data_IF_351307184404
#
_entry.id   IF_351307184404
#
_cell.length_a   1.000
_cell.length_b   1.000
_cell.length_c   1.000
_cell.angle_alpha   90.00
_cell.angle_beta   90.00
_cell.angle_gamma   90.00
#
_symmetry.space_group_name_H-M   'P 1'
#
loop_
_entity.id
_entity.type
_entity.pdbx_description
1 polymer ?
#
# COMPACT_ATOMS: atom_id res chain seq x y z
N UNK A 1 30.42 -18.99 23.15
CA UNK A 1 29.67 -18.24 21.77
C UNK A 1 29.60 -19.46 20.62
N UNK A 2 28.61 -18.98 19.85
CA UNK A 2 28.31 -19.79 18.49
C UNK A 2 28.94 -19.91 17.48
N UNK A 3 29.53 -21.03 17.33
CA UNK A 3 30.36 -21.36 16.04
C UNK A 3 30.05 -20.92 14.61
N UNK A 4 30.32 -19.53 14.14
CA UNK A 4 29.52 -19.01 12.28
C UNK A 4 30.23 -20.07 11.59
N UNK A 5 29.41 -20.81 11.18
CA UNK A 5 29.61 -22.26 10.18
C UNK A 5 29.65 -21.46 8.74
N UNK A 6 29.20 -20.26 8.00
CA UNK A 6 29.23 -19.77 7.03
C UNK A 6 30.47 -19.40 6.43
N UNK A 7 31.12 -19.48 5.33
CA UNK A 7 32.32 -19.99 4.83
C UNK A 7 32.54 -18.16 4.15
N UNK A 8 31.39 -18.08 3.42
CA UNK A 8 31.37 -16.37 2.89
C UNK A 8 30.10 -15.63 3.49
N UNK A 9 30.11 -14.57 3.92
CA UNK A 9 29.59 -13.37 4.61
C UNK A 9 29.33 -12.71 3.38
N UNK A 10 29.65 -12.69 2.14
CA UNK A 10 29.13 -11.59 1.31
C UNK A 10 28.24 -12.33 0.22
N UNK A 11 27.84 -13.43 0.39
CA UNK A 11 26.71 -14.26 0.02
C UNK A 11 27.09 -14.37 -1.72
N UNK A 12 28.01 -14.16 -2.56
CA UNK A 12 28.23 -13.81 -3.92
C UNK A 12 27.74 -14.71 -5.07
N UNK A 13 27.42 -15.75 -4.29
CA UNK A 13 26.51 -16.39 -5.15
C UNK A 13 25.00 -16.79 -5.08
N UNK A 14 24.43 -16.15 -4.10
CA UNK A 14 22.55 -16.24 -3.87
C UNK A 14 22.19 -14.70 -4.49
N UNK A 15 22.09 -14.88 -5.65
CA UNK A 15 21.11 -14.00 -7.11
C UNK A 15 19.63 -14.12 -6.88
N UNK A 16 19.12 -13.30 -7.02
CA UNK A 16 17.70 -12.96 -6.89
C UNK A 16 17.27 -14.44 -8.41
N UNK A 17 16.12 -15.01 -7.84
CA UNK A 17 15.58 -15.53 -9.70
C UNK A 17 15.20 -14.31 -10.27
N UNK A 18 14.87 -15.11 -11.21
CA UNK A 18 14.34 -13.93 -12.70
C UNK A 18 12.92 -13.62 -12.09
N UNK A 19 12.18 -14.14 -12.09
CA UNK A 19 10.94 -13.44 -11.34
C UNK A 19 10.92 -12.67 -9.82
N UNK A 20 11.84 -12.54 -9.54
CA UNK A 20 11.86 -12.04 -8.09
C UNK A 20 12.89 -10.81 -8.73
N UNK A 21 13.82 -10.76 -9.88
CA UNK A 21 13.98 -9.46 -10.59
C UNK A 21 13.18 -9.08 -10.92
N UNK A 22 12.53 -9.54 -11.97
CA UNK A 22 11.52 -8.84 -12.15
C UNK A 22 10.54 -8.06 -11.68
N UNK A 23 10.17 -8.56 -10.97
CA UNK A 23 8.79 -7.83 -9.41
C UNK A 23 10.09 -6.68 -9.50
N UNK A 24 11.48 -7.05 -8.67
CA UNK A 24 12.09 -5.81 -8.14
C UNK A 24 12.11 -4.87 -9.24
N UNK A 25 12.62 -4.80 -10.35
CA UNK A 25 12.41 -4.08 -11.52
C UNK A 25 11.13 -2.95 -11.51
N UNK A 26 10.18 -3.81 -11.72
CA UNK A 26 8.66 -3.22 -11.65
C UNK A 26 8.40 -2.35 -10.30
N UNK A 27 8.85 -2.84 -9.15
CA UNK A 27 8.47 -2.04 -7.84
C UNK A 27 9.93 -1.00 -8.12
N UNK A 28 10.41 -1.00 -8.25
CA UNK A 28 11.66 0.33 -8.28
C UNK A 28 11.49 1.38 -9.61
N UNK A 29 10.36 0.77 -10.50
CA UNK A 29 10.10 1.44 -11.86
C UNK A 29 9.18 2.22 -11.29
N UNK A 30 8.00 1.99 -10.33
CA UNK A 30 6.38 2.14 -10.15
C UNK A 30 6.82 3.26 -8.86
N UNK A 31 6.00 4.28 -9.23
CA UNK A 31 5.76 5.16 -8.43
C UNK A 31 5.16 5.26 -7.34
N UNK A 32 5.32 5.71 -6.20
CA UNK A 32 3.68 5.44 -5.01
C UNK A 32 2.64 6.07 -5.37
N UNK A 33 1.34 5.85 -5.23
CA UNK A 33 0.41 5.68 -5.47
C UNK A 33 -0.35 6.39 -4.26
N UNK A 34 -1.13 7.16 -4.05
CA UNK A 34 -2.55 7.66 -3.11
C UNK A 34 -3.28 6.37 -3.05
N UNK A 35 -3.99 5.75 -2.48
CA UNK A 35 -4.73 4.71 -1.77
C UNK A 35 -5.69 5.22 -1.63
N UNK A 36 -7.10 5.15 -2.52
CA UNK A 36 -8.03 5.60 -1.91
C UNK A 36 -9.48 5.05 -1.16
N UNK A 37 -9.28 3.88 -1.89
CA UNK A 37 -10.34 2.42 -1.26
C UNK A 37 -10.61 2.85 -0.12
N UNK A 38 -9.58 2.47 0.64
CA UNK A 38 -9.47 2.04 2.47
C UNK A 38 -10.04 3.58 2.86
N UNK A 39 -9.64 4.25 2.55
CA UNK A 39 -10.09 5.56 3.50
C UNK A 39 -11.58 6.48 3.19
N UNK A 40 -11.78 5.77 1.63
CA UNK A 40 -13.72 5.42 1.54
C UNK A 40 -14.18 4.73 1.99
N UNK A 41 -14.29 3.52 2.20
CA UNK A 41 -14.55 2.44 3.09
C UNK A 41 -14.53 2.79 4.79
N UNK A 42 -13.76 3.32 5.31
CA UNK A 42 -13.64 3.46 6.03
C UNK A 42 -14.53 4.60 7.11
N UNK A 43 -14.55 5.82 6.26
CA UNK A 43 -15.66 6.70 6.17
C UNK A 43 -17.06 6.72 6.14
N UNK A 44 -17.06 5.85 5.32
CA UNK A 44 -18.46 5.33 4.46
C UNK A 44 -19.17 4.28 5.74
N UNK A 45 -18.08 4.08 6.65
CA UNK A 45 -18.54 3.28 7.82
C UNK A 45 -19.26 3.90 9.00
N UNK A 46 -18.60 5.13 9.47
CA UNK A 46 -18.18 5.95 10.26
C UNK A 46 -19.68 6.50 10.22
N UNK A 47 -19.83 7.11 8.76
CA UNK A 47 -21.12 8.13 8.70
C UNK A 47 -22.08 7.35 9.16
N UNK A 48 -22.62 6.07 7.90
CA UNK A 48 -23.47 5.01 8.31
C UNK A 48 -24.09 4.81 9.86
N UNK A 49 -23.04 4.36 10.78
CA UNK A 49 -22.85 3.97 12.29
C UNK A 49 -23.19 5.46 13.00
N UNK A 50 -23.29 6.17 12.41
CA UNK A 50 -23.00 7.97 13.54
C UNK A 50 -22.09 7.71 14.21
N UNK A 51 -20.73 7.38 14.27
CA UNK A 51 -19.82 7.21 14.75
C UNK A 51 -18.82 8.50 14.95
N UNK A 52 -18.81 9.37 13.93
CA UNK A 52 -17.84 10.70 14.15
C UNK A 52 -18.58 11.80 14.92
N UNK A 53 -19.63 11.65 15.26
CA UNK A 53 -20.46 12.31 16.30
C UNK A 53 -20.64 11.93 17.79
N UNK A 54 -19.64 10.62 17.65
CA UNK A 54 -19.44 10.13 19.23
C UNK A 54 -17.85 10.69 19.74
N UNK A 55 -17.26 10.88 21.04
CA UNK A 55 -16.83 11.62 21.91
C UNK A 55 -15.52 10.04 21.43
N UNK A 56 -15.98 9.25 21.82
CA UNK A 56 -15.01 8.07 21.71
C UNK A 56 -16.16 6.72 20.90
N UNK A 57 -15.24 5.75 20.38
CA UNK A 57 -15.67 4.93 20.03
C UNK A 57 -15.52 3.18 20.24
N UNK A 58 -16.04 1.72 21.10
CA UNK A 58 -15.73 1.00 21.46
C UNK A 58 -14.70 0.51 20.38
N UNK A 59 -13.94 -0.50 21.08
CA UNK A 59 -13.38 -1.42 20.58
C UNK A 59 -14.02 -2.62 19.53
N UNK A 60 -15.16 -2.56 19.65
CA UNK A 60 -16.24 -3.46 18.91
C UNK A 60 -16.64 -2.81 17.84
N UNK A 61 -16.72 -1.23 18.10
CA UNK A 61 -16.91 -0.66 16.51
C UNK A 61 -15.64 -0.17 16.29
N UNK A 62 -14.39 -0.59 16.56
CA UNK A 62 -13.18 -0.61 15.34
C UNK A 62 -13.34 -2.17 14.68
N UNK A 63 -13.68 -2.61 15.52
CA UNK A 63 -13.56 -4.06 14.91
C UNK A 63 -14.83 -4.22 13.88
N UNK A 64 -15.83 -3.69 14.19
CA UNK A 64 -16.62 -4.33 12.87
C UNK A 64 -16.45 -3.05 11.74
N UNK A 65 -15.82 -1.86 11.88
CA UNK A 65 -15.29 -1.05 10.50
C UNK A 65 -14.12 -2.04 10.06
N UNK A 66 -13.21 -2.49 10.71
CA UNK A 66 -11.98 -2.79 10.18
C UNK A 66 -12.57 -4.32 9.32
N UNK A 67 -13.81 -5.24 9.94
CA UNK A 67 -14.36 -6.28 9.22
C UNK A 67 -14.94 -5.60 8.38
N UNK A 68 -16.32 -4.51 7.94
CA UNK A 68 -16.83 -3.95 6.98
C UNK A 68 -15.51 -3.62 5.44
N UNK A 69 -14.37 -2.91 6.21
CA UNK A 69 -13.54 -2.83 5.41
C UNK A 69 -12.36 -4.05 4.24
N UNK A 70 -12.82 -5.06 5.11
CA UNK A 70 -12.37 -5.68 4.90
C UNK A 70 -13.04 -7.25 4.03
N UNK A 71 -14.60 -7.19 4.05
CA UNK A 71 -15.59 -7.47 3.29
C UNK A 71 -15.87 -6.92 2.06
N UNK A 72 -15.69 -5.73 1.71
CA UNK A 72 -16.02 -4.28 1.08
C UNK A 72 -14.66 -4.03 -0.29
N UNK A 73 -13.50 -4.54 0.15
CA UNK A 73 -12.12 -3.93 -0.31
C UNK A 73 -12.28 -5.12 -1.63
N UNK A 74 -11.09 -4.47 -2.92
CA UNK A 74 -11.40 -5.37 -3.86
C UNK A 74 -10.46 -6.29 -3.59
N UNK A 75 -10.64 -7.66 -3.66
CA UNK A 75 -9.49 -8.65 -4.22
C UNK A 75 -8.25 -8.16 -4.82
N UNK A 76 -7.08 -8.04 -4.65
CA UNK A 76 -6.30 -8.18 -5.60
C UNK A 76 -4.98 -9.37 -5.47
N UNK A 77 -5.41 -10.19 -5.81
CA UNK A 77 -3.99 -11.15 -6.15
C UNK A 77 -2.85 -10.74 -6.95
N UNK A 78 -3.26 -10.17 -8.00
CA UNK A 78 -1.93 -9.90 -8.68
C UNK A 78 -2.35 -8.51 -9.14
N UNK A 79 -1.54 -7.59 -9.35
CA UNK A 79 -1.32 -6.40 -9.53
C UNK A 79 -1.23 -6.23 -11.60
N UNK A 80 -1.58 -5.71 -12.47
CA UNK A 80 -1.09 -5.64 -14.03
C UNK A 80 -0.25 -4.66 -14.30
N UNK A 81 -0.62 -3.57 -13.89
CA UNK A 81 -0.33 -2.28 -14.16
C UNK A 81 -0.05 -1.37 -13.08
N UNK A 82 1.08 -0.02 -13.25
CA UNK A 82 1.20 0.67 -12.59
C UNK A 82 1.71 1.89 -13.24
N UNK A 83 2.01 3.50 -12.22
CA UNK A 83 2.62 3.95 -13.01
C UNK A 83 3.80 4.28 -12.63
N UNK A 84 4.77 5.05 -13.66
CA UNK A 84 6.38 5.74 -14.05
C UNK A 84 5.77 7.28 -13.25
N UNK A 85 7.20 7.91 -13.38
CA UNK A 85 7.44 9.07 -13.15
C UNK A 85 6.79 10.01 -14.66
N UNK A 86 6.34 10.75 -14.07
CA UNK A 86 4.92 11.55 -14.98
C UNK A 86 4.00 10.66 -15.34
N UNK A 87 3.17 9.96 -14.76
CA UNK A 87 2.16 9.64 -14.58
C UNK A 87 2.13 8.58 -15.92
N UNK A 88 3.26 8.06 -16.43
CA UNK A 88 3.25 7.16 -17.69
C UNK A 88 3.11 5.88 -17.33
N UNK A 89 1.31 5.14 -17.58
CA UNK A 89 0.95 3.76 -17.54
C UNK A 89 2.22 3.05 -17.97
N UNK A 90 2.44 1.77 -17.47
CA UNK A 90 3.30 0.76 -17.49
C UNK A 90 2.35 -0.74 -17.49
N UNK A 91 2.40 -1.67 -17.92
CA UNK A 91 1.56 -2.82 -17.81
C UNK A 91 3.28 -3.81 -16.87
N UNK A 92 3.15 -4.59 -15.91
CA UNK A 92 4.01 -5.74 -15.92
C UNK A 92 3.05 -7.03 -15.28
N UNK A 93 3.97 -8.26 -15.28
CA UNK A 93 2.96 -9.22 -14.98
C UNK A 93 3.10 -9.61 -12.94
N UNK A 94 2.86 -9.20 -12.73
CA UNK A 94 2.68 -9.68 -10.64
C UNK A 94 3.03 -11.43 -11.09
N UNK A 95 3.60 -12.28 -10.99
CA UNK A 95 3.74 -13.09 -10.57
C UNK A 95 4.25 -14.15 -9.16
N UNK A 96 4.35 -12.90 -8.48
CA UNK A 96 4.50 -13.27 -6.83
C UNK A 96 4.23 -14.56 -6.45
N UNK A 97 4.30 -15.78 -5.75
CA UNK A 97 3.41 -16.86 -4.79
C UNK A 97 2.85 -16.23 -4.38
N UNK A 98 2.50 -14.63 -3.29
CA UNK A 98 2.09 -14.58 -2.28
C UNK A 98 0.78 -13.70 -2.90
N UNK A 99 -0.35 -14.21 -2.64
CA UNK A 99 -2.18 -13.42 -3.22
C UNK A 99 -2.54 -12.69 -2.24
N UNK A 100 -2.36 -11.66 -2.57
CA UNK A 100 -2.96 -10.17 -2.12
C UNK A 100 -2.06 -8.89 -1.87
N UNK A 101 -3.08 -7.83 -1.69
CA UNK A 101 -2.42 -6.77 -1.62
C UNK A 101 -3.13 -5.64 -0.80
N UNK A 102 -2.52 -4.88 -0.02
CA UNK A 102 -3.08 -4.05 0.97
C UNK A 102 -3.21 -2.90 0.70
N UNK A 103 -3.41 -2.77 -0.75
CA UNK A 103 -3.81 -1.47 -1.28
C UNK A 103 -4.45 -1.68 -3.26
N UNK A 104 -5.53 -0.83 -2.98
CA UNK A 104 -5.92 -1.38 -4.78
C UNK A 104 -4.50 -1.10 -5.63
N UNK A 105 -3.54 -0.10 -5.20
CA UNK A 105 -2.61 0.17 -6.39
C UNK A 105 -1.42 -0.41 -5.69
N UNK A 106 -0.60 -1.01 -7.39
CA UNK A 106 0.60 -2.01 -7.26
C UNK A 106 1.90 -1.62 -5.66
N UNK A 107 2.29 -0.23 -5.69
CA UNK A 107 3.17 0.53 -4.95
C UNK A 107 2.02 1.50 -4.32
N UNK A 108 1.41 0.86 -3.39
CA UNK A 108 0.06 2.04 -2.69
C UNK A 108 0.47 2.45 -1.57
N UNK A 109 0.13 3.98 -1.20
CA UNK A 109 -0.16 4.51 0.09
C UNK A 109 -1.47 4.50 0.51
N UNK A 110 -1.68 3.92 1.57
CA UNK A 110 -2.97 3.72 2.17
C UNK A 110 -3.49 5.05 3.44
N UNK A 111 -4.39 5.53 2.86
CA UNK A 111 -4.46 6.60 4.19
C UNK A 111 -5.36 6.59 5.48
N UNK A 112 -5.21 6.48 6.36
CA UNK A 112 -6.17 6.58 7.48
C UNK A 112 -6.35 8.17 8.48
N UNK A 113 -7.96 7.97 7.35
CA UNK A 113 -8.64 9.24 8.16
C UNK A 113 -8.97 8.98 9.60
N UNK A 114 -9.08 8.46 10.52
CA UNK A 114 -9.07 8.38 11.67
C UNK A 114 -8.31 8.50 12.30
N UNK A 115 -7.20 8.83 11.84
CA UNK A 115 -6.26 9.54 12.74
C UNK A 115 -5.73 10.67 12.12
N UNK A 116 -4.59 10.95 11.42
CA UNK A 116 -4.14 12.32 10.75
C UNK A 116 -3.93 12.34 9.28
N UNK A 117 -4.77 11.59 8.57
CA UNK A 117 -4.83 12.16 7.23
C UNK A 117 -5.35 13.35 6.45
N UNK A 118 -6.11 13.67 6.88
CA UNK A 118 -6.16 14.80 6.47
C UNK A 118 -5.20 16.48 6.53
N UNK A 119 -3.86 16.04 7.33
CA UNK A 119 -3.27 16.50 7.01
C UNK A 119 -2.13 16.55 5.88
N UNK A 120 -2.74 16.03 5.05
CA UNK A 120 -2.05 15.61 3.54
C UNK A 120 -3.21 16.82 2.75
N UNK A 121 -4.19 17.17 3.20
CA UNK A 121 -4.85 18.14 2.45
C UNK A 121 -3.88 19.76 1.92
N UNK A 122 -3.77 20.47 2.26
CA UNK A 122 -2.61 21.20 2.03
C UNK A 122 -1.56 20.91 0.97
N UNK A 123 -1.34 19.32 0.75
CA UNK A 123 -0.16 19.13 0.23
C UNK A 123 -0.70 18.29 -1.11
N UNK A 124 -1.81 18.53 -1.11
CA UNK A 124 -2.48 17.33 -2.17
C UNK A 124 -2.28 17.86 -3.98
N UNK A 125 -2.00 19.31 -4.43
CA UNK A 125 -1.91 19.81 -5.22
C UNK A 125 -0.33 19.66 -5.73
N UNK A 126 0.43 19.81 -5.23
CA UNK A 126 2.02 19.26 -5.23
C UNK A 126 2.43 18.43 -4.60
N UNK A 127 1.92 17.00 -3.95
CA UNK A 127 2.37 16.33 -3.75
C UNK A 127 3.00 15.36 -4.50
N UNK A 128 2.72 15.40 -5.60
CA UNK A 128 3.42 14.76 -6.70
C UNK A 128 4.85 15.20 -7.29
N UNK A 129 5.16 16.58 -6.43
CA UNK A 129 6.06 17.36 -6.88
C UNK A 129 7.08 17.61 -6.10
N UNK A 130 6.86 17.37 -4.77
CA UNK A 130 7.88 16.82 -3.98
C UNK A 130 9.53 16.36 -4.65
N UNK A 131 10.66 17.01 -4.02
CA UNK A 131 12.04 16.08 -4.52
C UNK A 131 12.02 14.77 -3.77
N UNK A 132 11.41 14.90 -2.22
CA UNK A 132 11.06 13.43 -1.26
C UNK A 132 9.96 13.22 -1.53
N UNK A 133 9.97 12.16 -1.63
CA UNK A 133 8.54 10.78 -1.37
C UNK A 133 7.12 11.73 -1.83
N UNK A 134 7.28 11.78 -2.94
CA UNK A 134 6.61 12.51 -4.22
C UNK A 134 5.32 11.20 -4.67
N UNK A 135 3.95 11.65 -3.90
CA UNK A 135 3.08 10.39 -3.98
C UNK A 135 1.90 11.28 -5.20
N UNK A 136 1.54 9.99 -6.28
CA UNK A 136 0.45 10.26 -7.50
C UNK A 136 -0.87 9.88 -7.36
#
# INVERSE_FOLDING_TARGET
MAQITIKDLSLKDCNLTERVAELKKAYFKAMPEVCVERPSLITRFHLENNLLNKDKISILDKARAYRFVLENRTPIVWHKRSYQKGMKTFEFKDNSFFAGSTTSKFKGVPLYPEFLALTIWPELLGISDRTRNPFY
#
